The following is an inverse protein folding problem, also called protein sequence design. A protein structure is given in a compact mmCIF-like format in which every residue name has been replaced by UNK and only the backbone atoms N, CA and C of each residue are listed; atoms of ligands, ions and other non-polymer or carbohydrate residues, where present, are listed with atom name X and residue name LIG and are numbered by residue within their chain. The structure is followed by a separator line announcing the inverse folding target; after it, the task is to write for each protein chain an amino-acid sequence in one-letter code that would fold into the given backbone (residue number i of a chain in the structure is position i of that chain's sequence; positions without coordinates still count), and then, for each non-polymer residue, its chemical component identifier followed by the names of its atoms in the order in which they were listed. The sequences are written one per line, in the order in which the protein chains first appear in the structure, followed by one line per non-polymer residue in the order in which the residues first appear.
data_IF_932555231821
#
_entry.id   IF_932555231821
#
_cell.length_a   1.000
_cell.length_b   1.000
_cell.length_c   1.000
_cell.angle_alpha   90.00
_cell.angle_beta   90.00
_cell.angle_gamma   90.00
#
_symmetry.space_group_name_H-M   'P 1'
#
loop_
_entity.id
_entity.type
_entity.pdbx_description
1 polymer ?
#
# COMPACT_ATOMS: atom_id res chain seq x y z
N UNK A 1 39.39 19.97 -15.09
CA UNK A 1 39.75 21.21 -16.03
C UNK A 1 38.28 21.59 -16.58
N UNK A 2 39.01 22.76 -16.94
CA UNK A 2 37.49 23.73 -17.59
C UNK A 2 37.96 24.67 -19.03
N UNK A 3 36.48 24.65 -19.55
CA UNK A 3 36.12 25.34 -20.98
C UNK A 3 34.85 26.39 -20.74
N UNK A 4 33.70 27.13 -20.52
CA UNK A 4 34.88 28.47 -20.94
C UNK A 4 34.33 29.32 -22.04
N UNK A 5 33.12 29.78 -22.68
CA UNK A 5 33.28 31.04 -23.37
C UNK A 5 31.63 30.41 -24.72
N UNK A 6 30.77 31.36 -24.58
CA UNK A 6 30.46 32.52 -24.13
C UNK A 6 30.20 33.38 -25.99
N UNK A 7 28.78 33.95 -26.37
CA UNK A 7 28.82 35.32 -26.89
C UNK A 7 26.93 35.65 -26.57
N UNK A 8 27.17 37.03 -26.79
CA UNK A 8 25.91 37.58 -26.83
C UNK A 8 25.69 38.35 -28.51
N UNK A 9 24.44 38.09 -28.80
CA UNK A 9 23.89 39.49 -29.61
C UNK A 9 22.49 38.83 -30.77
N UNK A 10 21.07 39.62 -30.88
CA UNK A 10 20.76 40.50 -30.55
C UNK A 10 19.74 41.26 -31.22
N UNK A 11 18.55 42.33 -30.71
CA UNK A 11 18.01 42.72 -31.61
C UNK A 11 18.17 43.69 -32.86
N UNK A 12 17.69 43.93 -34.06
CA UNK A 12 16.29 45.04 -33.96
C UNK A 12 15.08 44.24 -34.37
N UNK A 13 14.37 46.03 -34.51
CA UNK A 13 12.79 46.15 -34.68
C UNK A 13 12.74 46.76 -35.82
N UNK A 14 11.44 46.64 -36.67
CA UNK A 14 10.74 47.51 -37.99
C UNK A 14 10.59 46.15 -39.30
N UNK A 15 9.32 46.74 -39.73
CA UNK A 15 8.60 47.39 -39.98
C UNK A 15 7.90 47.37 -41.29
N UNK A 16 6.33 47.94 -41.02
CA UNK A 16 5.29 48.03 -42.07
C UNK A 16 4.39 46.86 -42.57
N UNK A 17 3.13 47.36 -43.13
CA UNK A 17 2.02 48.20 -42.80
C UNK A 17 0.93 48.49 -44.62
N UNK A 18 0.17 49.50 -43.94
CA UNK A 18 -1.05 49.71 -45.31
C UNK A 18 -2.26 48.80 -45.08
N UNK A 19 -3.41 49.00 -45.42
CA UNK A 19 -4.39 50.04 -45.56
C UNK A 19 -5.75 50.20 -45.53
N UNK A 20 -6.29 51.17 -44.96
CA UNK A 20 -7.69 51.42 -45.03
C UNK A 20 -9.15 51.09 -45.76
N UNK A 21 -9.63 51.26 -45.12
CA UNK A 21 -11.27 52.04 -45.52
C UNK A 21 -12.49 51.85 -44.53
N UNK A 22 -13.20 52.25 -44.32
CA UNK A 22 -13.80 54.05 -44.15
C UNK A 22 -14.88 54.10 -43.37
N UNK A 23 -15.48 54.92 -42.33
CA UNK A 23 -14.67 56.75 -42.32
C UNK A 23 -16.10 56.99 -41.78
N UNK A 24 -15.34 58.38 -41.03
CA UNK A 24 -16.84 59.89 -40.61
C UNK A 24 -17.28 59.57 -39.58
N UNK A 25 -17.38 60.70 -38.78
CA UNK A 25 -17.54 61.82 -38.34
C UNK A 25 -17.75 62.64 -37.14
N UNK A 26 -16.98 63.71 -36.86
CA UNK A 26 -17.08 64.40 -35.57
C UNK A 26 -18.30 65.36 -35.76
N UNK A 27 -18.76 65.31 -33.99
CA UNK A 27 -19.66 66.57 -33.74
C UNK A 27 -19.74 66.56 -32.05
N UNK A 28 -19.93 67.83 -31.69
CA UNK A 28 -19.65 68.17 -30.28
C UNK A 28 -20.80 69.02 -29.85
N UNK A 29 -21.09 69.09 -28.55
CA UNK A 29 -22.21 69.93 -28.07
C UNK A 29 -23.66 69.32 -27.60
N UNK A 30 -24.53 69.42 -26.91
CA UNK A 30 -24.79 70.20 -25.69
C UNK A 30 -26.15 70.04 -25.73
N UNK A 31 -26.62 69.77 -24.02
CA UNK A 31 -27.92 70.09 -23.68
C UNK A 31 -28.76 68.97 -23.62
N UNK A 32 -29.58 68.42 -23.32
CA UNK A 32 -30.63 68.59 -22.74
C UNK A 32 -30.12 68.32 -20.89
N UNK A 33 -31.34 68.67 -20.29
CA UNK A 33 -31.33 67.86 -19.00
C UNK A 33 -33.18 67.30 -18.45
N UNK A 34 -33.55 66.34 -18.09
CA UNK A 34 -35.03 66.03 -18.00
C UNK A 34 -34.95 65.63 -16.76
N UNK A 35 -35.97 66.12 -16.15
CA UNK A 35 -36.16 66.61 -14.93
C UNK A 35 -37.80 65.51 -14.14
N UNK A 36 -38.80 65.17 -13.61
CA UNK A 36 -39.36 65.08 -12.81
C UNK A 36 -39.17 63.06 -12.85
N UNK A 37 -39.39 62.71 -11.26
CA UNK A 37 -40.73 63.21 -10.93
C UNK A 37 -40.89 63.14 -9.52
N UNK A 38 -39.75 64.16 -8.73
CA UNK A 38 -39.18 63.47 -7.16
C UNK A 38 -39.66 65.29 -6.97
N UNK A 39 -39.85 66.13 -7.25
CA UNK A 39 -39.90 67.60 -6.79
C UNK A 39 -41.02 68.11 -7.86
N UNK A 40 -42.07 67.78 -7.34
CA UNK A 40 -43.43 68.48 -7.93
C UNK A 40 -44.79 67.78 -7.05
N UNK A 41 -44.69 68.07 -6.00
CA UNK A 41 -46.52 68.33 -5.16
C UNK A 41 -45.02 69.02 -3.47
N UNK A 42 -44.78 70.65 -3.92
CA UNK A 42 -44.63 71.17 -2.56
C UNK A 42 -45.49 72.82 -3.09
N UNK A 43 -46.61 72.83 -3.22
CA UNK A 43 -47.03 74.51 -3.24
C UNK A 43 -48.55 73.96 -3.04
N UNK A 44 -49.27 73.67 -2.26
CA UNK A 44 -50.32 74.32 -1.26
C UNK A 44 -50.73 73.60 0.16
N UNK A 45 -50.14 73.82 1.13
CA UNK A 45 -50.41 73.41 2.38
C UNK A 45 -51.46 75.08 2.75
N UNK A 46 -52.41 74.63 2.59
CA UNK A 46 -53.82 76.13 3.17
C UNK A 46 -53.81 75.93 4.24
N UNK A 47 -53.73 77.12 4.85
CA UNK A 47 -53.53 77.68 6.43
C UNK A 47 -55.05 77.36 6.87
N UNK A 48 -54.94 76.45 7.79
CA UNK A 48 -56.07 76.90 8.43
C UNK A 48 -56.67 77.94 9.63
N UNK A 49 -57.86 78.75 9.92
CA UNK A 49 -57.84 80.10 10.22
C UNK A 49 -57.17 80.18 11.82
N UNK A 50 -57.25 79.28 12.57
CA UNK A 50 -56.87 79.30 13.51
C UNK A 50 -55.10 78.70 14.27
N UNK A 51 -54.50 78.87 13.62
CA UNK A 51 -52.81 78.92 13.85
C UNK A 51 -52.42 77.91 14.47
N UNK A 52 -53.05 76.80 14.54
CA UNK A 52 -52.37 75.37 15.54
C UNK A 52 -52.27 74.33 14.73
N UNK A 53 -50.83 73.45 14.62
CA UNK A 53 -50.72 72.17 13.89
C UNK A 53 -51.51 71.24 13.93
N UNK A 54 -52.04 70.79 12.49
CA UNK A 54 -53.49 69.58 12.58
C UNK A 54 -52.63 68.46 12.92
N UNK A 55 -53.14 67.67 14.15
CA UNK A 55 -52.65 66.22 14.49
C UNK A 55 -52.37 65.28 13.29
N UNK A 56 -50.67 65.09 13.32
CA UNK A 56 -50.16 64.11 12.60
C UNK A 56 -51.35 62.59 12.41
N UNK A 57 -51.82 62.25 11.35
CA UNK A 57 -52.64 60.61 11.38
C UNK A 57 -51.72 60.03 12.08
N UNK A 58 -52.40 59.32 13.24
CA UNK A 58 -51.04 58.44 14.06
C UNK A 58 -50.43 57.19 13.89
N UNK A 59 -49.36 57.49 12.59
CA UNK A 59 -49.13 55.94 12.13
C UNK A 59 -47.70 55.18 13.20
N UNK A 60 -48.60 54.86 14.59
CA UNK A 60 -47.90 53.88 15.49
C UNK A 60 -48.55 52.81 14.82
N UNK A 61 -49.58 52.26 14.26
CA UNK A 61 -50.19 51.19 14.23
C UNK A 61 -49.24 50.75 12.65
N UNK A 62 -48.81 51.46 11.45
CA UNK A 62 -48.45 50.89 10.59
C UNK A 62 -46.57 50.81 10.62
N UNK A 63 -46.59 51.81 11.64
CA UNK A 63 -44.67 51.55 12.07
C UNK A 63 -44.61 50.45 12.72
N UNK A 64 -45.57 50.09 13.82
CA UNK A 64 -45.42 48.49 14.21
C UNK A 64 -45.40 47.27 13.78
N UNK A 65 -46.25 47.67 12.85
CA UNK A 65 -46.99 46.54 11.51
C UNK A 65 -45.50 46.36 10.77
N UNK A 66 -44.84 47.63 10.19
CA UNK A 66 -43.33 47.47 9.87
C UNK A 66 -42.32 46.88 10.11
N UNK A 67 -42.22 47.19 11.55
CA UNK A 67 -40.71 46.83 12.50
C UNK A 67 -41.02 45.48 12.76
N UNK A 68 -42.44 44.91 13.20
CA UNK A 68 -42.90 43.52 13.34
C UNK A 68 -42.09 42.30 11.71
N UNK A 69 -42.85 43.27 10.59
CA UNK A 69 -42.54 42.72 9.43
C UNK A 69 -40.71 42.81 9.03
N UNK A 70 -40.28 43.71 9.40
CA UNK A 70 -38.57 43.59 9.30
C UNK A 70 -37.91 42.76 10.44
N UNK A 71 -38.46 42.75 11.59
CA UNK A 71 -38.27 42.06 12.52
C UNK A 71 -38.35 40.22 12.23
N UNK A 72 -39.67 39.74 11.21
CA UNK A 72 -39.85 38.38 10.83
C UNK A 72 -39.00 38.40 9.51
N UNK A 73 -38.74 39.15 8.75
CA UNK A 73 -37.91 39.19 8.04
C UNK A 73 -36.29 38.55 7.92
N UNK A 74 -36.13 39.37 9.12
CA UNK A 74 -34.28 39.02 9.45
C UNK A 74 -34.49 37.88 10.40
N UNK A 75 -35.50 37.79 11.16
CA UNK A 75 -35.46 36.11 11.41
C UNK A 75 -35.75 34.79 10.71
N UNK A 76 -36.42 35.11 9.34
CA UNK A 76 -36.49 34.06 8.23
C UNK A 76 -35.13 34.17 8.00
N UNK A 77 -34.53 35.42 7.20
CA UNK A 77 -32.70 35.50 6.57
C UNK A 77 -31.86 34.66 7.63
N UNK A 78 -32.24 34.48 9.02
CA UNK A 78 -31.25 33.94 10.33
C UNK A 78 -31.83 32.36 10.15
N UNK A 79 -33.01 31.71 10.10
CA UNK A 79 -33.51 30.67 10.30
C UNK A 79 -33.25 29.70 9.11
N UNK A 80 -33.13 30.69 7.56
CA UNK A 80 -32.27 29.99 6.33
C UNK A 80 -31.01 29.90 6.61
N UNK A 81 -30.48 31.08 7.04
CA UNK A 81 -28.74 30.12 7.16
C UNK A 81 -28.24 29.23 8.24
N UNK A 82 -29.03 29.67 9.39
CA UNK A 82 -28.58 28.36 10.02
C UNK A 82 -29.47 26.94 9.88
N UNK A 83 -30.28 26.65 8.59
CA UNK A 83 -30.71 25.84 7.76
C UNK A 83 -29.44 25.70 6.87
N UNK A 84 -28.94 26.03 5.86
CA UNK A 84 -27.88 26.17 5.09
C UNK A 84 -26.43 26.24 5.60
N UNK A 85 -26.53 26.41 7.13
CA UNK A 85 -25.14 25.93 7.76
C UNK A 85 -25.29 24.55 8.02
N UNK A 86 -26.76 23.95 8.84
CA UNK A 86 -27.23 22.54 9.04
C UNK A 86 -26.71 21.41 7.80
N UNK A 87 -27.13 22.08 6.38
CA UNK A 87 -26.74 21.48 5.22
C UNK A 87 -25.63 21.07 4.66
N UNK A 88 -24.96 22.40 4.69
CA UNK A 88 -23.57 22.33 4.51
C UNK A 88 -22.53 21.12 5.29
N UNK A 89 -23.45 21.19 6.65
CA UNK A 89 -22.70 20.25 7.75
C UNK A 89 -22.85 18.88 7.09
N UNK A 90 -24.20 18.23 6.89
CA UNK A 90 -24.96 17.36 6.84
C UNK A 90 -23.75 16.90 5.10
N UNK A 91 -24.36 17.26 4.58
CA UNK A 91 -23.85 17.13 3.37
C UNK A 91 -22.05 16.82 2.98
N UNK A 92 -21.20 17.68 3.86
CA UNK A 92 -19.85 17.75 4.00
C UNK A 92 -19.28 16.16 5.40
N UNK A 93 -20.47 15.59 5.93
CA UNK A 93 -20.07 14.82 6.84
C UNK A 93 -20.80 12.86 5.51
N UNK A 94 -21.93 13.58 4.79
CA UNK A 94 -21.85 12.22 4.10
C UNK A 94 -20.80 11.96 2.71
N UNK A 95 -20.14 13.28 2.53
CA UNK A 95 -18.97 13.24 1.46
C UNK A 95 -17.84 12.32 2.89
N UNK A 96 -17.57 12.87 3.61
CA UNK A 96 -16.37 12.22 4.71
C UNK A 96 -16.40 10.46 4.41
N UNK A 97 -17.69 9.86 4.68
CA UNK A 97 -18.44 9.33 5.04
C UNK A 97 -17.62 8.14 3.65
N UNK A 98 -18.18 9.21 2.59
CA UNK A 98 -18.03 8.26 1.12
C UNK A 98 -16.87 8.22 0.81
N UNK A 99 -15.60 8.79 1.45
CA UNK A 99 -14.39 9.10 0.91
C UNK A 99 -13.81 8.05 2.07
N UNK A 100 -13.80 7.60 3.20
CA UNK A 100 -13.34 7.01 3.89
C UNK A 100 -13.87 5.42 3.51
N UNK A 101 -15.02 4.92 3.08
CA UNK A 101 -15.55 3.93 2.24
C UNK A 101 -14.87 3.85 1.02
N UNK A 102 -14.62 4.63 0.49
CA UNK A 102 -13.78 4.50 -1.28
C UNK A 102 -12.69 4.30 -1.06
N UNK A 103 -11.98 4.91 -0.05
CA UNK A 103 -10.64 4.34 0.69
C UNK A 103 -10.32 3.23 1.18
N UNK A 104 -10.99 2.69 1.95
CA UNK A 104 -11.47 1.41 2.35
C UNK A 104 -11.40 0.43 1.47
N UNK A 105 -11.84 0.68 0.57
CA UNK A 105 -12.25 -0.40 -0.81
C UNK A 105 -11.13 -0.36 -1.45
N UNK A 106 -10.21 0.85 -2.09
CA UNK A 106 -8.72 0.82 -2.24
C UNK A 106 -8.00 0.06 -1.95
N UNK A 107 -8.24 0.04 -0.32
CA UNK A 107 -6.97 -0.70 0.11
C UNK A 107 -7.42 -2.00 0.17
N UNK A 108 -8.73 -2.41 0.41
CA UNK A 108 -9.07 -4.01 0.45
C UNK A 108 -9.12 -4.89 -1.04
N UNK A 109 -8.86 -3.76 -2.47
CA UNK A 109 -8.51 -4.44 -3.58
C UNK A 109 -7.10 -4.38 -3.89
N UNK A 110 -6.14 -3.66 -3.09
CA UNK A 110 -4.23 -3.67 -2.73
C UNK A 110 -4.08 -5.30 -2.05
N UNK A 111 -4.79 -5.21 -0.86
CA UNK A 111 -4.40 -6.38 -0.46
C UNK A 111 -4.71 -7.78 -1.05
N UNK A 112 -6.13 -7.46 -1.29
CA UNK A 112 -6.33 -8.75 -2.49
C UNK A 112 -5.23 -9.06 -3.68
N UNK A 113 -4.62 -7.96 -3.98
CA UNK A 113 -3.48 -7.90 -5.51
C UNK A 113 -2.69 -8.52 -4.96
N UNK A 114 -2.25 -8.00 -3.58
CA UNK A 114 -0.67 -8.44 -3.02
C UNK A 114 -1.05 -10.13 -2.52
N UNK A 115 -2.00 -10.74 -2.00
CA UNK A 115 -2.56 -11.50 -1.57
C UNK A 115 -2.76 -12.69 -2.61
N UNK A 116 -2.74 -12.07 -3.99
CA UNK A 116 -2.54 -13.15 -5.00
C UNK A 116 -1.61 -14.90 -4.62
N UNK A 117 -1.52 -15.89 -5.66
CA UNK A 117 -0.24 -16.34 -5.19
C UNK A 117 0.92 -15.98 -5.97
N UNK A 118 1.11 -15.29 -7.58
CA UNK A 118 2.15 -15.02 -8.04
C UNK A 118 2.73 -13.64 -7.04
N UNK A 119 2.11 -13.02 -6.77
CA UNK A 119 2.58 -11.71 -5.95
C UNK A 119 3.07 -12.37 -4.70
N UNK A 120 2.07 -12.93 -4.09
CA UNK A 120 2.73 -13.79 -2.65
C UNK A 120 4.10 -14.68 -2.71
N UNK A 121 4.45 -14.87 -4.38
CA UNK A 121 5.95 -15.70 -4.38
C UNK A 121 6.53 -14.60 -4.63
N UNK A 122 6.52 -13.24 -5.08
CA UNK A 122 7.62 -12.24 -5.18
C UNK A 122 7.43 -11.79 -3.83
N UNK A 123 6.29 -11.47 -2.86
CA UNK A 123 7.03 -11.01 -1.23
C UNK A 123 7.16 -12.15 -0.66
N UNK A 124 7.20 -12.89 -0.60
CA UNK A 124 7.98 -13.85 -0.15
C UNK A 124 9.44 -13.99 -0.84
N UNK A 125 10.07 -14.16 -2.12
CA UNK A 125 11.20 -14.22 -2.20
C UNK A 125 11.77 -12.84 -1.41
N UNK A 126 11.07 -11.41 -1.58
CA UNK A 126 11.72 -10.94 -1.00
C UNK A 126 11.86 -10.07 0.27
N UNK A 127 10.96 -11.32 1.64
CA UNK A 127 10.91 -11.36 2.56
C UNK A 127 12.50 -12.40 3.29
N UNK A 128 12.21 -13.08 2.58
CA UNK A 128 13.37 -14.87 2.57
C UNK A 128 14.64 -14.57 2.09
N UNK A 129 14.80 -14.66 0.64
CA UNK A 129 15.65 -14.38 -0.19
C UNK A 129 15.78 -13.71 -1.19
N UNK A 130 15.65 -12.54 -0.89
CA UNK A 130 16.06 -11.33 -2.10
C UNK A 130 16.82 -11.03 -3.48
N UNK A 131 17.91 -11.99 -3.25
CA UNK A 131 18.82 -12.32 -4.32
C UNK A 131 18.17 -13.08 -5.00
N UNK A 132 17.39 -14.15 -4.73
CA UNK A 132 16.83 -14.80 -6.22
C UNK A 132 16.02 -13.82 -7.20
N UNK A 133 15.33 -12.80 -6.58
CA UNK A 133 14.35 -11.82 -7.49
C UNK A 133 14.78 -11.70 -8.79
N UNK A 134 14.16 -12.10 -10.13
CA UNK A 134 13.69 -11.49 -10.87
C UNK A 134 14.33 -10.24 -11.51
N UNK A 135 14.61 -9.50 -12.50
CA UNK A 135 14.73 -8.07 -12.88
C UNK A 135 12.77 -7.73 -13.35
N UNK A 136 12.26 -8.89 -13.36
CA UNK A 136 10.58 -8.80 -13.19
C UNK A 136 10.01 -8.46 -11.99
N UNK A 137 10.74 -9.54 -11.28
CA UNK A 137 9.81 -9.55 -9.99
C UNK A 137 10.32 -8.67 -9.05
N UNK A 138 11.48 -7.73 -9.00
CA UNK A 138 12.47 -6.98 -8.64
C UNK A 138 11.25 -5.68 -8.78
N UNK A 139 11.19 -5.73 -10.15
CA UNK A 139 9.87 -4.12 -10.36
C UNK A 139 8.44 -4.61 -10.35
N UNK A 140 7.94 -5.68 -10.28
CA UNK A 140 6.96 -6.42 -9.40
C UNK A 140 6.74 -5.81 -7.86
N UNK A 141 7.77 -6.14 -7.07
CA UNK A 141 8.18 -5.76 -5.88
C UNK A 141 8.22 -4.03 -5.30
N UNK A 142 8.41 -3.38 -6.44
CA UNK A 142 8.21 -1.70 -6.52
C UNK A 142 7.64 -1.64 -6.57
N UNK A 143 6.35 -1.73 -7.48
CA UNK A 143 5.22 -1.68 -7.69
C UNK A 143 4.24 -1.82 -6.35
N UNK A 144 4.26 -2.55 -5.95
CA UNK A 144 3.98 -2.96 -4.37
C UNK A 144 4.34 -1.82 -3.39
N UNK A 145 5.79 -1.81 -3.43
CA UNK A 145 5.92 -0.65 -2.15
C UNK A 145 5.50 0.88 -2.53
N UNK A 146 5.72 1.20 -3.63
CA UNK A 146 5.15 2.51 -4.59
C UNK A 146 3.77 2.51 -3.65
N UNK A 147 2.85 1.86 -4.14
CA UNK A 147 1.48 1.55 -3.95
C UNK A 147 1.33 1.71 -2.20
N UNK A 148 2.07 1.23 -1.87
CA UNK A 148 1.57 1.28 -0.12
C UNK A 148 2.04 2.33 -0.07
N UNK A 149 3.11 3.29 -0.27
CA UNK A 149 3.37 4.82 0.11
C UNK A 149 2.59 5.72 -0.67
N UNK A 150 1.73 5.55 -1.37
CA UNK A 150 0.48 5.96 -1.62
C UNK A 150 -0.47 6.03 -1.56
N UNK A 151 -1.18 5.03 -0.32
CA UNK A 151 -2.06 5.15 0.62
C UNK A 151 -1.45 5.61 1.60
N UNK A 152 -0.23 6.29 2.31
CA UNK A 152 -0.39 7.00 3.04
C UNK A 152 -0.47 8.58 2.44
N UNK A 153 0.29 8.93 1.19
CA UNK A 153 -0.04 10.28 0.51
C UNK A 153 -1.02 10.44 0.56
N UNK A 154 -2.52 9.64 0.07
CA UNK A 154 -3.67 9.44 -0.21
C UNK A 154 -4.25 10.23 1.24
N UNK A 155 -3.50 9.67 2.37
CA UNK A 155 -4.32 9.65 3.94
C UNK A 155 -3.19 11.24 4.10
N UNK A 156 -2.78 11.80 3.89
CA UNK A 156 -2.24 13.47 3.79
C UNK A 156 -3.01 14.26 3.21
N UNK A 157 -3.50 13.77 1.78
CA UNK A 157 -4.62 14.41 1.13
C UNK A 157 -5.71 14.61 2.00
N UNK A 158 -6.38 13.52 2.66
CA UNK A 158 -7.53 13.91 2.98
C UNK A 158 -7.06 14.71 4.63
N UNK A 159 -6.09 14.73 5.21
CA UNK A 159 -5.63 15.18 6.16
C UNK A 159 -5.69 17.12 5.60
N UNK A 160 -5.28 17.54 5.11
CA UNK A 160 -5.42 18.77 4.32
C UNK A 160 -6.62 18.42 3.89
N UNK A 161 -7.33 18.33 3.65
CA UNK A 161 -9.00 18.70 3.60
C UNK A 161 -10.12 18.10 4.68
N UNK A 162 -9.67 17.97 5.76
CA UNK A 162 -9.56 18.27 7.70
C UNK A 162 -11.01 17.40 7.74
N UNK A 163 -10.45 16.14 6.88
CA UNK A 163 -10.88 14.72 7.06
C UNK A 163 -10.12 13.75 7.59
N UNK A 164 -9.06 13.55 8.05
CA UNK A 164 -7.90 13.54 8.86
C UNK A 164 -7.16 14.11 9.96
N UNK A 165 -6.68 13.53 10.78
CA UNK A 165 -6.24 14.49 11.97
C UNK A 165 -4.33 13.68 11.84
N UNK A 166 -3.43 14.42 12.04
CA UNK A 166 -1.59 14.17 12.10
C UNK A 166 -1.71 12.45 12.85
N UNK A 167 -2.50 12.98 13.94
CA UNK A 167 -2.37 11.76 15.02
C UNK A 167 -2.89 10.32 14.19
N UNK A 168 -4.05 10.75 13.15
CA UNK A 168 -4.56 8.80 12.56
C UNK A 168 -3.33 9.36 11.12
N UNK A 169 -3.13 10.15 11.03
CA UNK A 169 -1.59 9.56 9.46
C UNK A 169 -0.30 8.84 10.21
N UNK A 170 -0.03 9.34 11.46
CA UNK A 170 0.89 8.94 11.93
C UNK A 170 0.99 7.60 12.38
N UNK A 171 -0.21 7.53 13.27
CA UNK A 171 -0.79 5.85 13.85
C UNK A 171 -0.93 4.84 12.72
N UNK A 172 -1.84 5.44 11.47
CA UNK A 172 -1.81 4.64 10.04
C UNK A 172 -0.20 4.50 9.36
N UNK A 173 0.63 4.96 9.53
CA UNK A 173 1.99 4.47 9.07
C UNK A 173 2.50 4.14 10.37
N UNK A 174 2.96 4.28 11.36
CA UNK A 174 2.93 3.39 12.87
C UNK A 174 2.75 1.84 12.10
N UNK A 175 1.28 1.49 12.42
CA UNK A 175 0.58 0.71 12.28
C UNK A 175 1.05 -0.40 10.96
N UNK A 176 1.36 0.17 9.94
CA UNK A 176 1.34 -0.34 8.39
C UNK A 176 3.19 -0.65 8.21
N UNK A 177 3.70 0.07 8.79
CA UNK A 177 5.07 0.31 8.35
C UNK A 177 6.11 -1.24 8.27
N UNK A 178 5.62 -1.99 9.72
CA UNK A 178 6.20 -3.34 9.89
C UNK A 178 6.26 -4.18 8.98
N UNK A 179 4.43 -3.89 8.69
CA UNK A 179 4.19 -4.76 7.58
C UNK A 179 4.59 -4.65 5.78
N UNK A 180 5.54 -3.66 5.48
CA UNK A 180 5.91 -3.38 4.32
C UNK A 180 7.40 -2.99 4.10
N UNK A 181 7.82 -2.86 5.77
CA UNK A 181 9.16 -2.48 5.74
C UNK A 181 9.80 -3.46 6.53
N UNK A 182 9.69 -4.12 7.36
CA UNK A 182 9.83 -5.18 8.36
C UNK A 182 10.97 -6.15 7.52
N UNK A 183 11.75 -6.06 6.73
CA UNK A 183 12.84 -6.29 6.09
C UNK A 183 13.71 -5.78 5.14
N UNK A 184 14.98 -6.42 4.90
CA UNK A 184 16.19 -5.68 4.22
C UNK A 184 15.98 -5.09 3.00
N UNK A 185 15.54 -6.26 2.30
CA UNK A 185 15.23 -5.82 0.93
C UNK A 185 13.90 -4.13 0.91
N UNK A 186 13.11 -4.37 1.99
CA UNK A 186 12.20 -2.95 1.31
C UNK A 186 12.90 -1.56 2.83
N UNK A 187 13.62 -2.00 3.03
CA UNK A 187 14.69 -0.85 4.01
C UNK A 187 15.60 -0.10 2.77
N UNK A 188 15.95 -0.77 2.36
CA UNK A 188 16.99 -0.72 1.09
C UNK A 188 16.38 0.43 0.10
N UNK A 189 15.11 -0.69 -0.30
CA UNK A 189 14.16 0.19 -1.74
C UNK A 189 13.66 1.39 -0.98
N UNK A 190 13.30 1.63 0.43
CA UNK A 190 12.75 3.21 1.11
C UNK A 190 14.47 4.05 0.95
N UNK A 191 15.62 3.52 1.40
CA UNK A 191 16.63 4.71 1.34
C UNK A 191 16.87 4.84 -0.35
N UNK A 192 16.67 4.24 -1.22
CA UNK A 192 16.60 4.81 -2.49
C UNK A 192 15.98 5.34 -3.19
N UNK A 193 14.47 4.98 -2.81
CA UNK A 193 13.52 5.65 -3.45
C UNK A 193 12.48 6.66 -2.54
N UNK A 194 13.28 6.84 -1.07
CA UNK A 194 12.49 7.92 -0.61
C UNK A 194 13.40 9.10 -1.39
N UNK A 195 14.26 9.24 -1.98
CA UNK A 195 14.63 10.80 -3.36
C UNK A 195 13.24 11.11 -3.18
N UNK A 196 12.27 10.73 -3.86
CA UNK A 196 11.34 10.86 -4.78
C UNK A 196 10.00 11.89 -3.79
N UNK A 197 10.26 11.60 -2.38
CA UNK A 197 9.33 11.66 -1.28
C UNK A 197 10.36 13.13 -0.28
N UNK A 198 12.02 12.52 -0.60
CA UNK A 198 12.22 13.78 0.38
C UNK A 198 12.38 15.26 0.40
N UNK A 199 12.11 15.39 1.84
CA UNK A 199 11.45 16.76 2.14
C UNK A 199 10.26 17.01 1.78
N UNK A 200 9.26 15.98 1.67
CA UNK A 200 7.93 15.88 1.83
C UNK A 200 7.27 15.73 3.12
N UNK A 201 6.52 16.45 3.79
CA UNK A 201 6.08 15.59 5.13
C UNK A 201 5.68 15.11 5.31
N UNK A 202 5.29 14.19 4.17
CA UNK A 202 5.39 12.74 3.98
C UNK A 202 6.39 11.92 4.63
N UNK A 203 7.53 12.13 4.02
CA UNK A 203 8.89 11.31 3.89
C UNK A 203 9.39 12.18 6.34
N UNK A 204 8.95 13.48 6.00
CA UNK A 204 9.05 13.62 7.29
C UNK A 204 8.54 13.02 8.49
N UNK A 205 7.43 12.58 8.08
CA UNK A 205 6.77 11.84 8.87
C UNK A 205 6.58 10.35 9.01
N UNK A 206 7.06 9.73 8.25
CA UNK A 206 7.09 8.22 7.74
C UNK A 206 8.67 8.02 8.26
N UNK A 207 9.67 8.87 7.41
CA UNK A 207 11.17 8.13 7.71
C UNK A 207 11.47 7.74 9.07
N UNK A 208 11.35 8.73 10.32
CA UNK A 208 11.66 8.52 11.51
C UNK A 208 10.58 6.79 11.84
N UNK A 209 9.96 6.82 11.26
CA UNK A 209 8.87 5.63 11.49
C UNK A 209 10.05 4.61 10.65
N UNK A 210 9.98 4.34 9.86
CA UNK A 210 10.72 3.29 8.29
C UNK A 210 11.85 2.58 9.37
N UNK A 211 13.01 3.75 9.77
CA UNK A 211 14.06 3.68 10.25
C UNK A 211 13.99 2.41 11.80
N UNK A 212 13.15 3.24 12.15
CA UNK A 212 13.22 2.23 13.51
C UNK A 212 12.05 1.09 13.11
N UNK A 213 11.35 0.56 12.21
CA UNK A 213 10.97 -0.98 11.94
C UNK A 213 12.32 -1.73 11.87
N UNK A 214 12.20 -3.21 12.86
CA UNK A 214 13.38 -4.00 12.56
C UNK A 214 13.18 -4.96 11.49
N UNK A 215 14.33 -5.34 10.76
CA UNK A 215 14.31 -6.02 9.49
C UNK A 215 14.00 -7.42 9.77
N UNK A 216 14.09 -8.31 10.81
CA UNK A 216 13.31 -9.18 11.70
C UNK A 216 12.21 -9.27 11.58
N UNK A 217 11.18 -8.23 11.47
CA UNK A 217 9.75 -7.93 11.97
C UNK A 217 9.17 -9.28 10.98
N UNK A 218 8.98 -9.39 10.07
CA UNK A 218 8.16 -9.68 8.59
C UNK A 218 8.38 -11.38 8.74
N UNK A 219 9.71 -11.72 8.95
CA UNK A 219 10.06 -13.41 8.90
C UNK A 219 9.57 -13.41 10.87
N UNK A 220 9.92 -12.92 11.81
CA UNK A 220 9.40 -13.22 12.95
C UNK A 220 8.23 -13.40 12.75
N UNK A 221 7.72 -12.74 11.91
CA UNK A 221 5.97 -12.58 12.17
C UNK A 221 5.10 -13.61 11.88
N UNK A 222 5.56 -14.33 10.18
CA UNK A 222 5.29 -15.30 9.79
C UNK A 222 5.41 -16.24 9.82
N UNK A 223 6.60 -16.91 10.87
CA UNK A 223 7.46 -17.57 11.49
C UNK A 223 6.55 -17.87 13.29
N UNK A 224 6.06 -16.84 13.73
CA UNK A 224 4.67 -16.99 14.65
C UNK A 224 3.60 -17.22 14.12
N UNK A 225 2.94 -16.90 13.56
CA UNK A 225 2.04 -17.31 12.64
C UNK A 225 2.06 -18.60 12.27
N UNK A 226 2.92 -19.45 12.18
CA UNK A 226 3.31 -21.27 11.57
C UNK A 226 3.03 -21.25 13.09
N UNK A 227 1.58 -22.03 13.02
CA UNK A 227 1.28 -22.87 15.19
C UNK A 227 2.15 -24.19 14.28
N UNK A 228 3.36 -24.54 15.09
CA UNK A 228 3.82 -25.71 15.54
C UNK A 228 2.59 -26.98 15.60
N UNK A 229 2.89 -27.93 16.08
CA UNK A 229 1.92 -29.31 16.20
C UNK A 229 0.37 -28.49 16.96
N UNK A 230 -0.26 -28.86 15.55
CA UNK A 230 -1.58 -28.52 16.51
C UNK A 230 -2.54 -29.84 17.00
N UNK A 231 -3.21 -29.65 18.12
CA UNK A 231 -4.09 -30.78 18.20
C UNK A 231 -5.16 -31.93 17.16
N UNK A 232 -5.18 -31.41 16.06
CA UNK A 232 -5.65 -32.35 14.92
C UNK A 232 -3.83 -33.15 14.36
N UNK A 233 -3.09 -32.37 14.37
CA UNK A 233 -1.69 -33.05 12.97
C UNK A 233 -1.39 -34.19 14.35
N UNK A 234 -1.54 -34.46 16.01
CA UNK A 234 -1.65 -35.09 16.86
C UNK A 234 -2.41 -36.26 16.57
N UNK A 235 -3.91 -35.90 16.53
CA UNK A 235 -5.34 -36.81 16.39
C UNK A 235 -4.62 -37.40 14.56
N UNK A 236 -4.57 -37.34 13.91
CA UNK A 236 -4.39 -37.68 12.67
C UNK A 236 -3.04 -38.94 12.70
N UNK A 237 -2.22 -38.75 13.80
CA UNK A 237 -1.55 -40.02 13.45
C UNK A 237 -1.52 -40.97 14.75
N UNK A 238 -2.62 -40.37 15.58
CA UNK A 238 -2.76 -41.13 17.32
C UNK A 238 -2.11 -40.82 18.03
N UNK A 239 -2.72 -41.96 19.16
CA UNK A 239 -1.88 -41.61 20.53
C UNK A 239 -0.79 -42.65 20.63
N UNK A 240 -0.44 -43.30 19.58
CA UNK A 240 0.29 -44.66 19.56
C UNK A 240 1.36 -44.96 18.56
N UNK A 241 2.72 -45.61 18.93
CA UNK A 241 3.76 -45.75 17.72
C UNK A 241 3.33 -46.41 16.52
N UNK A 242 3.36 -45.71 15.48
CA UNK A 242 3.60 -46.19 14.20
C UNK A 242 4.52 -47.03 13.99
N UNK A 243 4.86 -48.24 13.46
CA UNK A 243 6.01 -48.60 12.95
C UNK A 243 5.46 -49.02 11.24
N UNK A 244 6.75 -48.98 10.47
CA UNK A 244 6.87 -48.73 9.48
C UNK A 244 8.07 -49.49 8.82
N UNK A 245 7.73 -50.36 7.96
CA UNK A 245 8.77 -51.40 7.19
C UNK A 245 9.19 -50.63 5.86
N UNK A 246 10.86 -49.77 5.77
CA UNK A 246 11.18 -49.58 5.08
C UNK A 246 11.01 -50.08 3.42
N UNK A 247 10.92 -51.22 3.50
CA UNK A 247 10.75 -52.41 1.78
C UNK A 247 9.47 -52.29 1.46
N UNK A 248 8.57 -51.81 2.70
CA UNK A 248 6.50 -51.68 2.12
C UNK A 248 6.75 -49.79 1.99
N UNK A 249 7.33 -49.08 1.71
CA UNK A 249 6.89 -48.04 1.80
C UNK A 249 6.95 -47.99 -0.18
N UNK A 250 6.09 -46.72 -0.39
CA UNK A 250 6.51 -46.60 -1.57
C UNK A 250 7.54 -46.28 -2.35
N UNK A 251 8.47 -46.47 -3.44
CA UNK A 251 9.55 -46.09 -4.25
C UNK A 251 9.31 -45.24 -5.62
N UNK A 252 9.03 -43.74 -4.85
CA UNK A 252 8.57 -43.02 -5.83
C UNK A 252 10.00 -42.32 -6.19
N UNK A 253 9.94 -42.58 -8.16
CA UNK A 253 10.63 -41.63 -8.76
C UNK A 253 10.45 -40.52 -8.83
N UNK A 254 11.66 -39.30 -8.69
CA UNK A 254 11.63 -38.01 -8.08
C UNK A 254 12.04 -37.66 -9.27
N UNK A 255 12.82 -38.16 -10.05
CA UNK A 255 13.73 -37.61 -11.83
C UNK A 255 14.61 -39.40 -11.86
N UNK A 256 15.11 -39.28 -12.60
CA UNK A 256 15.75 -39.89 -13.64
C UNK A 256 16.67 -40.54 -12.50
N UNK A 257 17.23 -41.66 -12.02
CA UNK A 257 17.95 -42.65 -11.23
C UNK A 257 18.20 -41.35 -10.01
N UNK A 258 16.69 -40.37 -9.38
CA UNK A 258 16.24 -40.19 -7.99
C UNK A 258 15.31 -41.11 -7.77
N UNK A 259 15.48 -41.59 -6.40
CA UNK A 259 14.32 -42.41 -6.01
C UNK A 259 14.20 -42.24 -4.76
N UNK A 260 12.91 -41.95 -3.81
CA UNK A 260 12.34 -41.33 -2.43
C UNK A 260 11.99 -42.17 -1.99
N UNK A 261 11.92 -42.80 -0.44
CA UNK A 261 10.61 -43.42 0.24
C UNK A 261 10.94 -42.43 1.20
N UNK A 262 10.05 -42.40 2.28
CA UNK A 262 9.74 -41.38 3.37
C UNK A 262 8.77 -41.99 4.12
N UNK A 263 8.69 -41.45 5.50
CA UNK A 263 7.46 -41.12 6.60
C UNK A 263 8.00 -40.38 6.94
N UNK A 264 6.82 -39.94 7.80
CA UNK A 264 6.30 -38.39 8.19
C UNK A 264 5.29 -38.68 9.66
N UNK A 265 6.38 -37.95 10.42
CA UNK A 265 5.46 -37.94 11.75
C UNK A 265 4.49 -36.67 12.33
N UNK A 266 4.92 -36.45 13.41
CA UNK A 266 4.08 -34.91 13.84
C UNK A 266 4.86 -33.82 13.85
N UNK A 267 6.00 -33.86 13.97
CA UNK A 267 6.89 -32.62 13.42
C UNK A 267 8.08 -33.14 12.82
N UNK A 268 8.39 -34.34 12.20
CA UNK A 268 9.47 -34.39 11.08
C UNK A 268 9.47 -35.37 10.43
N UNK A 269 9.88 -35.17 9.21
CA UNK A 269 9.92 -36.15 7.87
C UNK A 269 11.30 -36.91 8.33
N UNK A 270 11.48 -38.06 7.53
CA UNK A 270 12.74 -38.93 7.65
C UNK A 270 12.46 -39.66 6.55
N UNK A 271 13.37 -39.33 5.40
CA UNK A 271 13.18 -40.09 3.98
C UNK A 271 14.76 -40.81 4.02
N UNK A 272 14.36 -41.76 3.32
CA UNK A 272 15.72 -42.57 2.54
C UNK A 272 15.80 -42.16 0.64
N UNK A 273 16.78 -41.46 0.15
CA UNK A 273 17.15 -41.34 -1.01
C UNK A 273 18.24 -42.63 -1.79
N UNK A 274 17.66 -43.36 -3.21
CA UNK A 274 18.70 -44.11 -3.63
C UNK A 274 18.79 -42.78 -4.87
N UNK A 275 19.84 -42.73 -5.30
CA UNK A 275 20.25 -41.80 -6.04
C UNK A 275 21.42 -42.03 -6.95
N UNK A 276 21.48 -42.64 -8.30
CA UNK A 276 22.65 -43.03 -8.93
C UNK A 276 23.61 -41.51 -9.07
N UNK A 277 25.05 -42.54 -9.68
CA UNK A 277 26.30 -41.22 -10.10
C UNK A 277 25.68 -40.27 -10.67
N UNK A 278 25.87 -39.18 -10.64
CA UNK A 278 25.94 -38.24 -11.56
C UNK A 278 24.17 -37.57 -11.24
N UNK A 279 23.29 -37.94 -10.18
CA UNK A 279 22.41 -37.41 -9.77
C UNK A 279 22.62 -35.98 -9.36
N UNK A 280 21.72 -35.22 -9.40
CA UNK A 280 21.83 -33.31 -9.17
C UNK A 280 20.27 -33.34 -8.43
N UNK A 281 20.44 -32.97 -7.11
CA UNK A 281 19.62 -31.98 -6.70
C UNK A 281 19.65 -30.60 -6.87
N UNK A 282 19.10 -29.93 -7.86
CA UNK A 282 19.25 -28.57 -7.99
C UNK A 282 19.61 -27.63 -6.90
N UNK A 283 20.15 -26.35 -6.65
CA UNK A 283 19.90 -25.44 -6.00
C UNK A 283 18.53 -24.85 -5.49
N UNK A 284 18.32 -25.18 -3.97
CA UNK A 284 17.20 -24.80 -3.47
C UNK A 284 17.16 -24.43 -2.10
N UNK A 285 15.70 -24.45 -1.22
CA UNK A 285 15.89 -23.96 0.08
C UNK A 285 14.42 -23.92 0.68
N UNK A 286 14.50 -24.37 1.77
CA UNK A 286 13.00 -24.65 2.43
C UNK A 286 13.19 -24.38 3.86
N UNK A 287 11.77 -23.75 4.86
CA UNK A 287 12.02 -23.06 6.21
C UNK A 287 12.04 -24.30 7.07
N UNK A 288 12.67 -25.87 6.51
CA UNK A 288 12.79 -26.87 7.11
C UNK A 288 13.98 -26.86 8.28
N UNK A 289 14.85 -27.32 8.86
CA UNK A 289 16.04 -27.90 8.78
C UNK A 289 16.65 -28.62 8.70
N UNK A 290 17.29 -29.21 8.01
CA UNK A 290 17.57 -30.70 7.53
C UNK A 290 19.06 -31.12 7.90
N UNK A 291 19.22 -32.25 8.77
CA UNK A 291 20.30 -33.15 9.06
C UNK A 291 20.70 -34.45 7.62
N UNK A 292 21.27 -34.54 7.13
CA UNK A 292 21.28 -35.77 5.71
C UNK A 292 22.93 -36.29 6.57
N UNK A 293 22.11 -37.60 6.17
CA UNK A 293 23.49 -39.02 6.75
C UNK A 293 23.58 -39.46 5.37
N UNK A 294 24.64 -39.50 4.42
CA UNK A 294 25.16 -40.38 3.77
C UNK A 294 25.44 -42.05 4.23
N UNK A 295 24.56 -42.60 4.07
CA UNK A 295 24.92 -44.12 4.01
C UNK A 295 26.18 -45.04 2.84
N UNK A 296 25.98 -44.59 1.84
CA UNK A 296 26.62 -44.99 0.83
C UNK A 296 27.00 -44.33 -0.08
N UNK A 297 28.22 -44.11 -0.98
CA UNK A 297 28.54 -43.03 -1.94
C UNK A 297 29.41 -42.03 -1.46
N UNK A 298 29.33 -40.89 -2.67
CA UNK A 298 29.68 -39.84 -1.97
C UNK A 298 29.04 -38.88 -3.11
N UNK A 299 29.05 -37.37 -2.57
CA UNK A 299 28.01 -36.56 -3.15
C UNK A 299 29.13 -34.33 -2.41
N UNK A 300 29.00 -34.54 -3.34
CA UNK A 300 29.76 -33.19 -3.32
C UNK A 300 28.44 -31.68 -2.96
N UNK A 301 28.37 -31.18 -1.73
CA UNK A 301 27.35 -30.13 -1.33
C UNK A 301 27.78 -28.59 -1.79
N UNK A 302 27.14 -28.17 -2.29
CA UNK A 302 26.90 -26.38 -2.26
C UNK A 302 26.07 -25.79 -1.25
N UNK A 303 26.42 -24.85 -0.77
CA UNK A 303 25.94 -24.36 0.62
C UNK A 303 26.55 -22.89 0.90
N UNK A 304 25.46 -21.81 0.91
CA UNK A 304 26.30 -20.02 0.63
C UNK A 304 27.23 -20.49 -0.18
N UNK A 305 28.46 -19.96 0.53
CA UNK A 305 30.17 -19.55 0.01
C UNK A 305 30.53 -21.08 -0.03
N UNK A 306 30.24 -22.27 0.89
CA UNK A 306 30.96 -23.09 0.93
C UNK A 306 30.71 -24.46 0.08
N UNK A 307 31.54 -25.15 -0.39
CA UNK A 307 31.20 -26.25 -0.85
C UNK A 307 31.82 -27.74 0.29
N UNK A 308 31.35 -28.79 0.41
CA UNK A 308 31.36 -29.64 1.64
C UNK A 308 31.22 -30.89 0.55
N UNK A 309 32.56 -31.60 0.49
CA UNK A 309 32.39 -33.13 0.20
C UNK A 309 32.04 -34.31 1.27
N UNK A 310 31.01 -35.03 1.00
CA UNK A 310 30.41 -36.01 1.92
C UNK A 310 30.64 -37.33 1.07
N UNK A 311 31.48 -38.52 2.53
CA UNK A 311 31.70 -39.88 1.83
C UNK A 311 30.60 -40.57 3.18
N UNK A 312 30.58 -41.69 3.17
CA UNK A 312 29.64 -42.90 3.88
C UNK A 312 30.35 -43.01 4.99
N UNK A 313 29.45 -42.25 6.03
CA UNK A 313 29.24 -42.38 7.18
C UNK A 313 29.30 -40.76 7.91
N UNK A 314 29.20 -39.85 6.96
CA UNK A 314 29.43 -37.99 7.11
C UNK A 314 27.84 -38.09 6.85
N UNK A 315 27.92 -36.54 8.16
CA UNK A 315 26.88 -36.17 8.46
C UNK A 315 26.91 -34.61 8.44
N UNK A 316 25.85 -33.89 7.30
CA UNK A 316 25.51 -32.05 7.21
C UNK A 316 24.19 -31.93 7.97
N UNK A 317 24.69 -30.74 8.64
CA UNK A 317 23.36 -30.37 8.99
C UNK A 317 23.20 -28.81 8.40
N UNK A 318 22.24 -28.47 7.67
CA UNK A 318 21.61 -26.99 6.76
C UNK A 318 20.52 -26.48 7.33
N UNK A 319 21.00 -25.42 7.94
CA UNK A 319 20.20 -24.33 8.22
C UNK A 319 18.90 -24.12 7.58
N UNK A 320 18.08 -23.66 8.52
CA UNK A 320 16.33 -23.59 7.86
C UNK A 320 16.76 -22.02 6.85
N UNK A 321 16.16 -22.31 5.68
CA UNK A 321 16.26 -21.68 4.50
C UNK A 321 17.72 -21.70 3.75
N UNK A 322 18.51 -22.22 4.56
CA UNK A 322 20.15 -21.96 3.61
C UNK A 322 19.66 -22.91 2.65
N UNK A 323 20.31 -22.11 1.84
CA UNK A 323 20.35 -22.79 0.01
C UNK A 323 20.91 -23.20 -0.29
N UNK A 324 20.74 -24.61 -0.80
CA UNK A 324 21.71 -25.62 -1.04
C UNK A 324 21.35 -26.63 -2.16
N UNK A 325 22.53 -27.17 -2.58
CA UNK A 325 22.69 -27.73 -3.83
C UNK A 325 23.47 -29.28 -3.74
N UNK A 326 22.95 -30.41 -3.76
CA UNK A 326 23.72 -32.02 -4.08
C UNK A 326 24.12 -32.39 -5.75
N UNK A 327 25.13 -32.93 -5.56
CA UNK A 327 25.83 -33.61 -6.96
C UNK A 327 26.22 -34.87 -6.81
N UNK A 328 26.19 -36.10 -6.39
CA UNK A 328 26.49 -37.49 -6.29
C UNK A 328 27.34 -37.51 -7.14
N UNK A 329 28.71 -38.10 -6.99
CA UNK A 329 29.71 -38.63 -7.92
C UNK A 329 29.53 -39.75 -7.89
N UNK A 330 28.88 -40.82 -7.10
CA UNK A 330 28.62 -42.28 -6.97
C UNK A 330 27.08 -42.55 -6.96
N UNK A 331 26.84 -43.85 -7.40
CA UNK A 331 25.41 -43.99 -6.35
C UNK A 331 25.75 -44.29 -5.06
N UNK A 332 24.60 -43.83 -4.97
CA UNK A 332 24.48 -43.49 -3.14
C UNK A 332 22.85 -43.65 -2.69
N UNK A 333 23.32 -43.99 -1.43
CA UNK A 333 22.31 -44.13 -0.26
C UNK A 333 22.28 -43.26 0.76
N UNK A 334 21.23 -42.43 0.54
CA UNK A 334 21.19 -41.00 1.78
C UNK A 334 19.73 -41.15 2.60
N UNK A 335 20.13 -40.89 3.76
CA UNK A 335 19.33 -40.44 4.75
C UNK A 335 19.33 -39.21 5.35
N UNK A 336 17.74 -38.62 5.30
CA UNK A 336 17.63 -37.12 6.08
C UNK A 336 16.37 -36.99 6.73
N UNK A 337 16.81 -36.17 7.28
CA UNK A 337 16.15 -35.30 8.21
C UNK A 337 15.34 -34.61 8.38
N UNK A 338 14.06 -34.38 8.21
CA UNK A 338 13.68 -32.71 8.57
C UNK A 338 13.02 -32.48 9.65
N UNK A 339 13.06 -30.84 10.20
CA UNK A 339 12.23 -30.61 11.03
C UNK A 339 11.96 -29.04 11.19
N UNK A 340 10.79 -28.08 10.86
CA UNK A 340 9.58 -29.23 10.78
C UNK A 340 9.14 -30.56 9.70
N UNK A 341 8.42 -30.86 9.48
CA UNK A 341 8.06 -32.07 8.92
C UNK A 341 7.66 -31.22 7.30
N UNK A 342 7.85 -32.01 6.45
CA UNK A 342 8.14 -31.75 4.86
C UNK A 342 6.45 -31.82 4.65
N UNK A 343 5.82 -30.89 4.38
CA UNK A 343 4.29 -30.59 4.70
C UNK A 343 3.91 -30.26 3.49
N UNK A 344 4.61 -29.78 2.34
CA UNK A 344 4.74 -29.82 1.03
C UNK A 344 4.65 -30.90 0.24
N UNK A 345 5.33 -31.86 1.06
CA UNK A 345 4.87 -33.58 0.38
C UNK A 345 4.03 -34.00 0.70
N UNK A 346 3.44 -34.19 1.84
CA UNK A 346 1.96 -34.37 2.14
C UNK A 346 0.85 -33.76 1.49
N UNK A 347 1.06 -32.61 1.19
CA UNK A 347 0.01 -31.89 0.78
C UNK A 347 0.43 -32.42 -1.07
N UNK A 348 0.89 -32.95 -1.62
CA UNK A 348 1.01 -33.17 -3.11
C UNK A 348 0.83 -34.73 -3.25
N UNK A 349 0.53 -35.28 -2.39
CA UNK A 349 0.02 -36.63 -2.19
C UNK A 349 -1.48 -36.63 -2.35
N UNK A 350 -2.26 -35.64 -1.60
CA UNK A 350 -3.29 -35.51 -1.15
C UNK A 350 -4.12 -34.87 -2.27
N UNK A 351 -3.18 -33.93 -3.47
CA UNK A 351 -3.88 -33.53 -4.25
C UNK A 351 -3.61 -34.25 -5.87
N UNK A 352 -3.06 -35.37 -5.48
CA UNK A 352 -2.92 -36.53 -6.77
C UNK A 352 -3.82 -37.73 -6.19
N UNK A 353 -4.73 -37.68 -5.18
CA UNK A 353 -6.03 -38.25 -4.95
C UNK A 353 -7.34 -37.90 -5.73
N UNK A 354 -7.11 -36.63 -6.18
CA UNK A 354 -8.38 -35.99 -6.61
C UNK A 354 -8.33 -35.87 -7.92
N UNK A 355 -8.24 -36.91 -9.05
CA UNK A 355 -7.84 -36.60 -10.43
C UNK A 355 -8.96 -38.11 -10.69
#
# INVERSE_FOLDING_TARGET
MPMVRSCLAGMPRSSGGKSMASGTSRGMSRIERNWSLAEMIDTNASKSPDGNPAPQPVRWASERFNRWLTLAANLGVLLGLIVLIFEVRQNAALSRIGLEAERAAAQARYEQHIANPDMAEVWMKAVYTPEDLTPSELRTFDGIMVAGVMTWEHLMTMRDGGLVDDRRVRLHIQNNAPFYFGFALAKNWWRENAIGWQGSELYLMADPIVQNVDENFLVTYYEGLRTGITPRDIADLGDKASKFTLTDLPREPVAAGIIRQYVTGVESTFSRWEIAAGGVVPMHSHYNEQVTLLLSGAAEVVSGDQRVSLAAGDMLVLPPNAPHAYTFTEDSIVIEFFAPRRQDWINAETSGEEQ
#
